data_IF_343703453268
#
_entry.id   IF_343703453268
#
_cell.length_a   1.000
_cell.length_b   1.000
_cell.length_c   1.000
_cell.angle_alpha   90.00
_cell.angle_beta   90.00
_cell.angle_gamma   90.00
#
_symmetry.space_group_name_H-M   'P 1'
#
loop_
_entity.id
_entity.type
_entity.pdbx_description
1 polymer ?
#
# COMPACT_ATOMS: atom_id res chain seq x y z
N UNK A 1 0.43 -23.57 -5.77
CA UNK A 1 -0.98 -23.02 -6.74
C UNK A 1 -1.12 -21.51 -6.80
N UNK A 2 -1.41 -20.81 -7.76
CA UNK A 2 -1.31 -19.29 -8.13
C UNK A 2 -2.52 -18.89 -7.67
N UNK A 3 -2.27 -17.25 -7.03
CA UNK A 3 -2.81 -16.45 -6.54
C UNK A 3 -3.65 -15.90 -6.86
N UNK A 4 -5.27 -16.07 -6.58
CA UNK A 4 -6.26 -15.32 -7.43
C UNK A 4 -6.20 -13.53 -6.87
N UNK A 5 -6.91 -12.67 -7.85
CA UNK A 5 -6.83 -11.57 -7.57
C UNK A 5 -8.25 -11.26 -7.00
N UNK A 6 -8.21 -10.93 -5.78
CA UNK A 6 -9.11 -10.82 -4.75
C UNK A 6 -9.90 -9.36 -5.48
N UNK A 7 -9.40 -8.20 -5.66
CA UNK A 7 -9.37 -6.38 -5.32
C UNK A 7 -8.31 -6.07 -6.98
N UNK A 8 -9.00 -4.85 -7.79
CA UNK A 8 -8.42 -4.19 -8.14
C UNK A 8 -9.15 -2.60 -8.05
N UNK A 9 -8.18 -1.95 -7.27
CA UNK A 9 -8.67 -0.50 -6.79
C UNK A 9 -7.98 0.48 -7.65
N UNK A 10 -9.11 1.23 -7.95
CA UNK A 10 -8.40 2.80 -8.87
C UNK A 10 -8.75 3.85 -8.47
N UNK A 11 -7.66 4.95 -8.00
CA UNK A 11 -8.43 6.10 -7.78
C UNK A 11 -9.04 6.74 -8.97
N UNK A 12 -9.81 7.53 -8.72
CA UNK A 12 -10.10 8.62 -9.42
C UNK A 12 -9.29 9.74 -9.75
N UNK A 13 -8.21 9.93 -9.49
CA UNK A 13 -7.06 10.81 -10.07
C UNK A 13 -5.84 10.32 -9.77
N UNK A 14 -5.11 10.41 -10.42
CA UNK A 14 -3.51 10.69 -9.95
C UNK A 14 -3.04 9.26 -10.66
N UNK A 15 -3.74 8.31 -11.56
CA UNK A 15 -3.07 7.41 -12.39
C UNK A 15 -2.19 6.05 -11.77
N UNK A 16 -2.57 5.86 -10.88
CA UNK A 16 -1.87 4.67 -10.02
C UNK A 16 -3.13 3.54 -10.22
N UNK A 17 -2.23 2.23 -9.71
CA UNK A 17 -3.53 1.02 -9.20
C UNK A 17 -2.93 -0.10 -8.50
N UNK A 18 -4.21 -0.67 -7.73
CA UNK A 18 -3.40 -1.48 -7.18
C UNK A 18 -4.23 -2.97 -7.12
N UNK A 19 -3.78 -4.19 -7.35
CA UNK A 19 -4.27 -5.09 -7.17
C UNK A 19 -4.06 -6.39 -5.95
N UNK A 20 -5.41 -6.71 -5.09
CA UNK A 20 -4.90 -7.44 -4.16
C UNK A 20 -4.93 -8.67 -4.69
N UNK A 21 -4.15 -9.66 -4.57
CA UNK A 21 -3.92 -11.19 -4.69
C UNK A 21 -4.08 -11.89 -3.41
N UNK A 22 -4.51 -13.06 -3.96
CA UNK A 22 -4.63 -14.36 -2.60
C UNK A 22 -4.65 -15.46 -2.95
N UNK A 23 -4.06 -16.41 -2.09
CA UNK A 23 -3.11 -16.55 -1.03
C UNK A 23 -1.91 -15.07 -1.63
N UNK A 24 -1.73 -14.64 -0.78
CA UNK A 24 -0.56 -13.77 -0.92
C UNK A 24 0.82 -14.68 -0.82
N UNK A 25 1.41 -14.09 -2.37
CA UNK A 25 2.86 -15.11 -2.03
C UNK A 25 3.58 -15.47 -0.53
N UNK A 26 4.42 -16.08 -0.36
CA UNK A 26 5.13 -16.40 1.21
C UNK A 26 5.71 -15.36 1.54
N UNK A 27 5.42 -15.06 2.68
CA UNK A 27 5.52 -13.87 3.13
C UNK A 27 5.39 -12.66 2.96
N UNK A 28 4.82 -12.19 1.68
CA UNK A 28 4.21 -10.94 1.30
C UNK A 28 2.78 -10.44 1.92
N UNK A 29 2.45 -9.17 1.36
CA UNK A 29 1.21 -9.22 1.81
C UNK A 29 0.16 -8.83 1.01
N UNK A 30 0.41 -9.79 -0.13
CA UNK A 30 -0.65 -9.57 -1.03
C UNK A 30 -0.99 -8.16 -2.40
N UNK A 31 -0.63 -7.70 -1.93
CA UNK A 31 -0.74 -5.92 -2.96
C UNK A 31 0.26 -5.97 -3.93
N UNK A 32 -0.03 -5.50 -4.82
CA UNK A 32 0.73 -4.83 -5.89
C UNK A 32 0.32 -3.93 -6.81
N UNK A 33 1.05 -2.52 -6.61
CA UNK A 33 0.89 -1.46 -7.40
C UNK A 33 1.81 -0.96 -8.67
N UNK A 34 1.16 -0.72 -9.07
CA UNK A 34 1.30 0.01 -10.66
C UNK A 34 1.11 1.44 -11.21
N UNK A 35 1.67 2.27 -12.36
CA UNK A 35 1.32 3.50 -12.21
C UNK A 35 2.31 4.28 -11.88
N UNK A 36 1.84 5.85 -11.83
CA UNK A 36 2.30 6.88 -11.18
C UNK A 36 3.33 6.65 -9.92
N UNK A 37 3.86 7.50 -9.45
CA UNK A 37 4.68 6.86 -7.92
C UNK A 37 5.18 8.31 -7.38
N UNK A 38 4.50 9.52 -7.56
CA UNK A 38 5.64 10.88 -7.10
C UNK A 38 5.19 11.13 -5.21
N UNK A 39 4.12 10.22 -4.80
CA UNK A 39 3.94 10.46 -3.36
C UNK A 39 4.38 8.91 -3.05
N UNK A 40 4.76 7.95 -3.31
CA UNK A 40 4.88 6.92 -3.08
C UNK A 40 4.34 6.04 -2.65
N UNK A 41 3.18 6.40 -3.92
CA UNK A 41 1.78 5.51 -3.83
C UNK A 41 1.24 3.94 -4.25
N UNK A 42 2.82 3.59 -4.91
CA UNK A 42 3.86 2.44 -4.54
C UNK A 42 3.65 1.65 -3.52
N UNK A 43 4.22 2.12 -2.89
CA UNK A 43 4.54 1.75 -1.16
C UNK A 43 6.08 0.79 -1.52
N UNK A 44 7.03 1.37 -2.04
CA UNK A 44 8.06 0.70 -2.28
C UNK A 44 9.33 1.13 -1.31
N UNK A 45 9.20 2.44 -1.26
CA UNK A 45 10.29 3.41 -0.27
C UNK A 45 11.09 4.24 -1.40
N UNK A 46 10.21 4.37 -2.45
CA UNK A 46 11.12 5.66 -3.46
C UNK A 46 10.02 6.04 -4.29
N UNK A 47 10.23 7.11 -5.21
CA UNK A 47 9.46 8.01 -5.81
C UNK A 47 9.42 6.76 -7.42
N UNK A 48 9.78 6.00 -7.65
CA UNK A 48 9.84 5.29 -9.24
C UNK A 48 8.40 4.82 -9.75
N UNK A 49 8.09 5.42 -11.30
CA UNK A 49 6.86 5.49 -11.59
C UNK A 49 7.09 3.42 -12.24
N UNK A 50 5.83 2.69 -11.97
CA UNK A 50 6.32 1.29 -12.56
C UNK A 50 5.23 1.16 -13.47
N UNK A 51 5.23 -0.28 -14.31
CA UNK A 51 4.26 -0.71 -14.87
C UNK A 51 4.21 -0.03 -16.68
N UNK A 52 5.03 1.20 -16.85
CA UNK A 52 5.29 1.36 -18.48
C UNK A 52 5.88 0.77 -19.18
N UNK A 53 7.35 0.47 -18.39
CA UNK A 53 7.87 -0.92 -19.27
C UNK A 53 8.35 -2.19 -18.70
N UNK A 54 8.51 -3.35 -20.03
CA UNK A 54 8.56 -4.18 -19.58
C UNK A 54 9.13 -4.70 -17.95
N UNK A 55 10.19 -3.98 -17.96
CA UNK A 55 11.13 -4.23 -17.01
C UNK A 55 10.21 -3.68 -15.66
N UNK A 56 9.35 -3.33 -15.57
CA UNK A 56 8.70 -2.73 -14.35
C UNK A 56 7.45 -3.07 -14.41
N UNK A 57 6.50 -4.33 -15.36
CA UNK A 57 5.70 -5.17 -15.39
C UNK A 57 5.12 -5.39 -13.41
N UNK A 58 4.12 -5.27 -12.91
CA UNK A 58 3.61 -5.89 -11.53
C UNK A 58 4.33 -7.12 -11.44
N UNK A 59 4.58 -7.92 -12.09
CA UNK A 59 5.02 -9.24 -11.89
C UNK A 59 6.65 -9.40 -11.21
N UNK A 60 7.45 -8.43 -11.36
CA UNK A 60 8.76 -8.45 -11.69
C UNK A 60 9.38 -7.58 -10.12
N UNK A 61 8.57 -6.93 -9.38
CA UNK A 61 8.87 -6.42 -8.63
C UNK A 61 8.23 -7.01 -6.87
N UNK A 62 8.98 -6.51 -5.81
CA UNK A 62 8.30 -7.31 -4.80
C UNK A 62 7.14 -6.95 -4.19
N UNK A 63 6.40 -7.53 -3.30
CA UNK A 63 4.62 -7.20 -3.06
C UNK A 63 4.75 -5.77 -1.78
N UNK A 64 3.91 -4.83 -1.67
CA UNK A 64 3.76 -3.71 -1.01
C UNK A 64 4.05 -4.44 0.40
N UNK A 65 5.05 -4.37 1.18
CA UNK A 65 5.61 -4.49 2.76
C UNK A 65 4.82 -3.35 3.10
N UNK A 66 3.69 -4.52 4.42
CA UNK A 66 3.06 -4.28 5.48
C UNK A 66 3.00 -4.36 6.95
N UNK A 67 4.27 -4.59 6.80
CA UNK A 67 4.91 -5.52 8.27
C UNK A 67 5.31 -6.79 8.27
N UNK A 68 5.69 -7.30 9.73
CA UNK A 68 6.14 -8.50 9.75
C UNK A 68 4.56 -9.62 10.14
N UNK A 69 4.16 -10.24 9.43
CA UNK A 69 3.03 -11.33 9.69
C UNK A 69 2.06 -10.57 8.95
N UNK A 70 1.62 -9.22 8.18
CA UNK A 70 0.46 -9.06 8.01
C UNK A 70 0.24 -9.20 6.32
N UNK A 71 -1.02 -9.44 6.25
CA UNK A 71 -1.56 -9.75 4.90
C UNK A 71 -2.93 -8.55 4.56
N UNK A 72 -2.96 -8.21 3.25
CA UNK A 72 -4.29 -7.70 3.22
C UNK A 72 -5.33 -8.23 2.83
N UNK A 73 -6.36 -7.76 3.39
CA UNK A 73 -7.87 -8.30 3.07
C UNK A 73 -8.92 -7.70 1.83
N UNK A 74 -8.30 -5.99 2.07
CA UNK A 74 -9.55 -5.28 1.48
C UNK A 74 -8.28 -3.88 0.99
N UNK A 75 -8.32 -3.48 0.12
CA UNK A 75 -7.82 -2.17 -0.50
C UNK A 75 -8.91 -0.74 -0.52
N UNK A 76 -8.16 0.52 -0.73
CA UNK A 76 -9.37 1.65 -0.83
C UNK A 76 -7.91 2.14 -1.48
N UNK A 77 -8.33 3.54 -1.87
CA UNK A 77 -7.51 4.17 -2.77
C UNK A 77 -8.23 5.34 -2.50
N UNK A 78 -7.19 7.07 -2.36
CA UNK A 78 -7.56 8.10 -2.29
C UNK A 78 -6.97 9.35 -3.56
N UNK A 79 -7.27 10.46 -3.50
CA UNK A 79 -6.18 10.87 -4.24
C UNK A 79 -4.74 11.26 -3.70
N UNK A 80 -3.91 10.21 -4.42
CA UNK A 80 -2.61 10.20 -4.87
C UNK A 80 -2.16 9.17 -3.04
N UNK A 81 -3.25 8.33 -2.41
CA UNK A 81 -3.09 7.51 -1.19
C UNK A 81 -3.81 6.07 -1.35
N UNK A 82 -3.05 4.81 -0.67
CA UNK A 82 -3.33 3.37 -0.50
C UNK A 82 -3.60 3.49 1.05
N UNK A 83 -4.93 2.58 1.47
CA UNK A 83 -5.29 1.69 2.38
C UNK A 83 -5.47 0.62 2.56
N UNK A 84 -4.66 -0.27 3.24
CA UNK A 84 -5.22 -1.90 3.49
C UNK A 84 -5.50 -2.08 4.89
N UNK A 85 -6.44 -2.47 4.89
CA UNK A 85 -7.28 -3.55 5.75
C UNK A 85 -6.33 -4.77 5.77
N UNK A 86 -5.85 -4.46 7.49
CA UNK A 86 -5.01 -6.04 7.54
C UNK A 86 -5.69 -7.47 7.90
N UNK A 87 -5.11 -8.34 8.09
CA UNK A 87 -5.16 -9.43 8.83
C UNK A 87 -3.28 -9.93 9.43
N UNK A 88 -3.19 -10.98 10.56
CA UNK A 88 -4.25 -10.98 12.03
C UNK A 88 -4.68 -9.05 12.61
N UNK A 89 -6.14 -9.19 13.03
CA UNK A 89 -6.20 -8.52 13.72
C UNK A 89 -7.09 -7.49 12.89
N UNK A 90 -7.42 -6.02 13.83
CA UNK A 90 -7.94 -4.86 12.88
C UNK A 90 -7.11 -3.62 12.87
N UNK A 91 -6.45 -3.75 12.01
CA UNK A 91 -5.74 -2.43 11.58
C UNK A 91 -5.35 -2.26 10.09
N UNK A 92 -5.04 -0.37 10.17
CA UNK A 92 -4.96 -0.28 8.64
C UNK A 92 -3.52 0.42 8.85
N UNK A 93 -3.27 0.16 7.61
CA UNK A 93 -1.70 1.13 6.96
C UNK A 93 -2.05 1.56 5.72
N UNK A 94 -1.95 3.21 5.68
CA UNK A 94 -2.28 3.61 4.97
C UNK A 94 -0.88 4.48 4.57
N UNK A 95 -0.57 4.26 2.99
CA UNK A 95 -0.10 5.11 2.65
C UNK A 95 0.29 5.84 1.27
N UNK A 96 1.14 6.73 0.94
CA UNK A 96 1.10 7.92 -0.53
C UNK A 96 0.78 9.44 0.38
N UNK A 97 0.46 10.23 -0.58
CA UNK A 97 0.39 11.64 -0.10
C UNK A 97 -0.29 11.66 0.93
N UNK A 98 0.24 12.69 1.92
CA UNK A 98 0.00 12.51 3.21
C UNK A 98 -0.35 14.57 3.52
N UNK A 99 -0.22 15.24 2.60
CA UNK A 99 -0.48 16.74 3.04
C UNK A 99 -1.76 16.67 3.94
N UNK A 100 -2.24 17.51 4.53
CA UNK A 100 -2.95 17.69 5.59
C UNK A 100 -3.74 15.94 6.65
N UNK A 101 -2.88 15.16 7.00
CA UNK A 101 -2.42 14.23 7.55
C UNK A 101 -3.65 12.79 6.89
N UNK A 102 -3.90 12.88 5.81
CA UNK A 102 -4.74 11.96 4.96
C UNK A 102 -4.84 10.48 5.27
N UNK A 103 -3.56 9.98 6.08
CA UNK A 103 -2.92 8.76 6.66
C UNK A 103 -3.37 8.55 8.02
N UNK A 104 -4.29 9.52 8.40
CA UNK A 104 -4.55 9.34 9.57
C UNK A 104 -3.44 8.91 10.87
N UNK A 105 -2.43 8.89 10.73
CA UNK A 105 -1.19 8.76 11.53
C UNK A 105 -0.84 9.70 12.69
N UNK A 106 -1.38 10.99 12.59
CA UNK A 106 -1.22 11.93 13.88
C UNK A 106 0.30 12.70 13.57
N UNK A 107 0.19 12.95 12.30
CA UNK A 107 1.17 13.73 11.92
C UNK A 107 1.04 14.46 10.29
N UNK A 108 1.40 15.31 9.38
CA UNK A 108 1.03 15.32 7.95
C UNK A 108 2.58 15.79 7.91
N UNK A 109 3.12 15.41 6.61
CA UNK A 109 4.20 15.30 6.16
C UNK A 109 3.76 15.40 4.56
N UNK A 110 4.61 15.26 3.86
CA UNK A 110 4.45 15.51 2.33
C UNK A 110 3.91 13.66 1.59
N UNK A 111 4.53 12.97 1.72
CA UNK A 111 4.07 11.64 1.53
C UNK A 111 4.79 10.38 2.65
N UNK A 112 4.45 9.61 2.46
CA UNK A 112 5.08 8.08 3.24
C UNK A 112 5.06 7.13 2.15
N UNK A 113 6.18 6.39 1.88
CA UNK A 113 6.40 5.41 1.05
C UNK A 113 7.05 5.71 -0.03
N UNK A 114 8.16 6.76 -0.21
CA UNK A 114 8.42 7.46 -1.34
C UNK A 114 10.24 7.46 -0.85
N UNK A 115 10.48 6.90 0.50
CA UNK A 115 11.85 6.78 0.92
C UNK A 115 12.38 5.65 1.62
N UNK A 116 13.33 4.75 1.46
CA UNK A 116 13.24 3.37 2.12
C UNK A 116 13.54 3.99 3.71
N UNK A 117 12.92 2.67 4.28
CA UNK A 117 12.66 2.73 5.84
C UNK A 117 11.21 3.13 6.31
N UNK A 118 10.26 4.10 5.05
CA UNK A 118 8.82 3.99 5.53
C UNK A 118 8.00 3.20 5.52
N UNK A 119 8.31 1.71 4.44
CA UNK A 119 7.23 1.07 4.58
C UNK A 119 7.46 0.04 5.70
N UNK A 120 6.93 -1.25 5.45
CA UNK A 120 7.04 -2.50 6.18
C UNK A 120 6.32 -2.14 8.00
N UNK A 121 7.52 -2.83 8.61
CA UNK A 121 6.95 -2.61 10.00
C UNK A 121 7.16 -0.66 10.80
N UNK A 122 7.63 0.06 9.79
CA UNK A 122 8.26 1.33 10.09
C UNK A 122 6.69 2.13 9.51
N UNK A 123 5.88 1.68 9.07
CA UNK A 123 4.91 2.65 8.25
C UNK A 123 3.82 2.34 9.55
N UNK A 124 3.38 3.53 9.96
CA UNK A 124 2.67 3.55 11.03
C UNK A 124 1.23 2.71 11.04
N UNK A 125 0.59 2.65 12.14
CA UNK A 125 -1.05 2.18 11.63
C UNK A 125 -2.00 2.98 12.07
N UNK A 126 -2.92 2.98 11.21
CA UNK A 126 -3.92 3.98 11.64
C UNK A 126 -4.39 3.49 12.84
N UNK A 127 -4.75 4.74 13.90
CA UNK A 127 -5.38 3.81 14.99
C UNK A 127 -6.63 3.97 15.44
N UNK A 128 -7.41 3.16 15.20
CA UNK A 128 -9.21 3.50 15.09
C UNK A 128 -9.83 3.34 16.72
N UNK A 129 -8.74 2.86 17.80
CA UNK A 129 -8.86 2.66 19.14
C UNK A 129 -9.32 1.24 19.19
N UNK A 130 -8.78 0.25 18.43
CA UNK A 130 -9.10 -0.93 19.05
C UNK A 130 -8.23 -1.77 20.46
N UNK A 131 -8.79 -2.72 21.28
CA UNK A 131 -10.63 -3.29 21.37
C UNK A 131 -11.00 -1.47 20.95
N UNK A 132 -12.67 -1.48 20.61
CA UNK A 132 -13.05 -0.66 20.81
C UNK A 132 -13.57 -0.77 22.03
N UNK A 133 -13.30 0.78 22.83
CA UNK A 133 -13.71 0.71 24.42
C UNK A 133 -15.07 1.09 24.22
#
# INVERSE_FOLDING_TARGET
MGGVVKDLVLPTTGGYSCALISPAASGGSGVKCWGINGYGELGQGDRNDRGYAAATIPRLFPSVDLGTGRTAVRLATGNGHVCAVLQPGLGIKCWGHNDGGLLGQGYAEYAVGDEPGEMGDALPLTDLGWPLK
#
